data_IF_755317329712
#
_entry.id   IF_755317329712
#
_cell.length_a   1.000
_cell.length_b   1.000
_cell.length_c   1.000
_cell.angle_alpha   90.00
_cell.angle_beta   90.00
_cell.angle_gamma   90.00
#
_symmetry.space_group_name_H-M   'P 1'
#
loop_
_entity.id
_entity.type
_entity.pdbx_description
1 polymer ?
#
# COMPACT_ATOMS: atom_id res chain seq x y z
N UNK A 1 -24.21 5.62 -4.49
CA UNK A 1 -25.08 4.91 -5.58
C UNK A 1 -26.88 5.00 -4.88
N UNK A 2 -26.23 4.68 -3.25
CA UNK A 2 -27.67 4.66 -2.46
C UNK A 2 -28.41 6.25 -2.51
N UNK A 3 -27.28 7.14 -1.81
CA UNK A 3 -27.82 8.73 -1.90
C UNK A 3 -28.80 9.21 -3.70
N UNK A 4 -27.97 8.67 -4.41
CA UNK A 4 -28.33 8.76 -6.01
C UNK A 4 -29.61 8.50 -6.10
N UNK A 5 -30.16 7.03 -5.78
CA UNK A 5 -31.18 6.28 -6.11
C UNK A 5 -32.43 6.96 -4.81
N UNK A 6 -32.19 7.14 -3.91
CA UNK A 6 -32.78 8.19 -3.00
C UNK A 6 -33.15 9.45 -3.71
N UNK A 7 -32.66 10.19 -4.32
CA UNK A 7 -32.68 11.23 -4.75
C UNK A 7 -33.45 11.33 -6.00
N UNK A 8 -33.19 10.17 -7.02
CA UNK A 8 -34.25 9.86 -8.12
C UNK A 8 -35.37 9.23 -7.60
N UNK A 9 -35.63 8.49 -6.60
CA UNK A 9 -36.68 8.22 -6.34
C UNK A 9 -37.93 9.26 -5.73
N UNK A 10 -37.09 10.47 -5.07
CA UNK A 10 -38.33 11.26 -4.45
C UNK A 10 -38.26 12.29 -5.91
N UNK A 11 -37.66 12.73 -6.68
CA UNK A 11 -37.99 13.34 -7.62
C UNK A 11 -38.64 13.05 -8.76
N UNK A 12 -39.16 11.36 -8.94
CA UNK A 12 -40.04 10.70 -9.99
C UNK A 12 -41.12 10.73 -8.92
N UNK A 13 -41.35 10.69 -7.73
CA UNK A 13 -42.60 10.47 -7.22
C UNK A 13 -43.10 12.13 -6.49
N UNK A 14 -42.20 13.05 -6.68
CA UNK A 14 -42.81 14.85 -6.83
C UNK A 14 -43.27 15.03 -8.18
N UNK A 15 -42.43 14.48 -9.25
CA UNK A 15 -43.30 15.19 -10.78
C UNK A 15 -44.67 13.76 -10.82
N UNK A 16 -44.55 12.86 -10.62
CA UNK A 16 -46.14 12.15 -10.70
C UNK A 16 -46.85 12.56 -10.03
N UNK A 17 -46.78 13.15 -8.70
CA UNK A 17 -47.80 14.06 -7.96
C UNK A 17 -48.46 14.91 -8.68
N UNK A 18 -47.46 15.82 -9.41
CA UNK A 18 -47.53 17.33 -10.17
C UNK A 18 -48.46 17.02 -11.39
N UNK A 19 -48.15 15.97 -12.17
CA UNK A 19 -48.76 15.72 -13.11
C UNK A 19 -50.06 15.12 -12.70
N UNK A 20 -50.15 14.09 -11.77
CA UNK A 20 -51.63 14.61 -11.37
C UNK A 20 -52.49 15.59 -10.84
N UNK A 21 -52.28 16.18 -10.39
CA UNK A 21 -52.78 17.61 -9.98
C UNK A 21 -52.60 17.94 -11.29
N UNK A 22 -52.07 18.46 -12.01
CA UNK A 22 -52.43 19.01 -13.45
C UNK A 22 -52.98 18.58 -14.49
N UNK A 23 -53.36 17.25 -14.56
CA UNK A 23 -54.58 16.49 -15.14
C UNK A 23 -55.82 16.25 -14.32
N UNK A 24 -56.40 16.94 -13.12
CA UNK A 24 -57.03 17.22 -12.20
C UNK A 24 -57.44 18.55 -12.90
N UNK A 25 -56.77 19.88 -12.52
CA UNK A 25 -57.08 20.74 -12.81
C UNK A 25 -57.38 20.92 -14.32
N UNK A 26 -56.91 20.59 -15.12
CA UNK A 26 -57.22 20.58 -16.34
C UNK A 26 -58.68 20.31 -16.75
N UNK A 27 -59.20 18.81 -16.19
CA UNK A 27 -60.28 18.58 -16.13
C UNK A 27 -61.49 19.71 -15.48
N UNK A 28 -61.24 20.08 -14.12
CA UNK A 28 -61.87 20.95 -13.76
C UNK A 28 -62.22 22.44 -14.71
N UNK A 29 -61.11 22.77 -15.39
CA UNK A 29 -60.80 24.09 -16.56
C UNK A 29 -61.78 23.87 -17.87
N UNK A 30 -61.93 22.54 -18.12
CA UNK A 30 -62.41 22.12 -19.21
C UNK A 30 -64.33 21.94 -18.61
N UNK A 31 -64.44 21.78 -17.42
CA UNK A 31 -65.92 21.92 -16.87
C UNK A 31 -66.15 22.77 -16.63
N UNK A 32 -65.46 23.96 -16.05
CA UNK A 32 -65.78 25.36 -16.07
C UNK A 32 -65.89 25.85 -17.40
N UNK A 33 -64.98 25.69 -18.32
CA UNK A 33 -64.90 26.23 -19.88
C UNK A 33 -66.47 26.01 -20.25
N UNK A 34 -67.12 24.56 -20.01
CA UNK A 34 -68.44 24.14 -20.61
C UNK A 34 -69.69 24.84 -20.11
N UNK A 35 -69.27 25.47 -18.86
CA UNK A 35 -70.31 26.21 -17.86
C UNK A 35 -70.57 27.41 -17.81
N UNK A 36 -69.71 28.14 -18.07
CA UNK A 36 -69.44 29.59 -18.25
C UNK A 36 -70.41 30.53 -19.18
N UNK A 37 -71.84 30.77 -19.03
CA UNK A 37 -72.24 32.11 -19.61
C UNK A 37 -72.06 33.35 -19.68
N UNK A 38 -72.74 34.59 -20.43
CA UNK A 38 -72.64 35.68 -19.81
C UNK A 38 -73.62 36.27 -19.74
N UNK A 39 -74.28 36.45 -18.92
CA UNK A 39 -75.64 37.17 -18.58
C UNK A 39 -76.00 38.17 -19.54
N UNK A 40 -77.61 38.75 -19.56
CA UNK A 40 -78.17 39.69 -20.64
C UNK A 40 -77.76 41.18 -20.62
N UNK A 41 -76.94 41.32 -19.39
CA UNK A 41 -75.84 42.72 -18.98
C UNK A 41 -74.80 42.83 -19.30
N UNK A 42 -74.09 41.40 -19.50
CA UNK A 42 -73.01 41.19 -20.46
C UNK A 42 -71.66 40.90 -18.92
N UNK A 43 -72.15 40.46 -18.11
CA UNK A 43 -71.92 39.96 -16.77
C UNK A 43 -71.40 38.35 -16.45
N UNK A 44 -70.09 38.02 -16.51
CA UNK A 44 -70.07 36.64 -16.25
C UNK A 44 -70.95 35.97 -15.09
N UNK A 45 -70.90 34.72 -15.92
CA UNK A 45 -71.92 33.97 -14.95
C UNK A 45 -71.70 32.47 -14.76
N UNK A 46 -71.86 31.40 -13.64
CA UNK A 46 -71.02 30.28 -13.70
C UNK A 46 -72.57 29.31 -13.45
N UNK A 47 -73.94 29.36 -14.23
CA UNK A 47 -75.15 28.93 -13.63
C UNK A 47 -74.94 27.67 -13.11
N UNK A 48 -73.91 26.83 -13.40
CA UNK A 48 -74.04 25.31 -12.77
C UNK A 48 -72.72 25.15 -12.99
N UNK A 49 -72.07 25.69 -11.50
CA UNK A 49 -70.72 25.34 -10.87
C UNK A 49 -70.38 24.12 -10.82
N UNK A 50 -68.75 23.50 -11.39
CA UNK A 50 -68.50 22.01 -11.17
C UNK A 50 -69.31 21.32 -9.87
N UNK A 51 -69.52 20.08 -10.14
CA UNK A 51 -70.33 19.48 -9.03
C UNK A 51 -69.41 18.94 -7.87
N UNK A 52 -67.98 19.38 -7.96
CA UNK A 52 -67.06 18.65 -7.02
C UNK A 52 -67.39 19.88 -5.56
N UNK A 53 -67.80 19.04 -4.60
CA UNK A 53 -68.51 19.54 -3.07
C UNK A 53 -67.03 20.33 -2.64
N UNK A 54 -65.72 20.09 -3.05
CA UNK A 54 -64.53 21.11 -2.19
C UNK A 54 -65.30 22.14 -3.04
N UNK A 55 -65.69 22.77 -4.27
CA UNK A 55 -65.70 24.34 -4.56
C UNK A 55 -66.97 24.85 -3.48
N UNK A 56 -67.50 24.06 -2.78
CA UNK A 56 -68.44 25.12 -2.20
C UNK A 56 -68.13 25.14 -0.49
N UNK A 57 -67.22 24.45 -0.02
CA UNK A 57 -66.98 24.49 1.07
C UNK A 57 -66.29 25.18 1.22
N UNK A 58 -66.11 26.29 2.15
CA UNK A 58 -65.18 27.43 2.52
C UNK A 58 -63.60 26.75 3.29
N UNK A 59 -62.55 27.40 2.43
CA UNK A 59 -61.21 26.71 2.47
C UNK A 59 -61.47 25.55 2.46
N UNK A 60 -61.49 24.98 1.24
CA UNK A 60 -61.56 23.81 1.31
C UNK A 60 -60.06 23.43 0.64
N UNK A 61 -59.10 24.11 0.28
CA UNK A 61 -58.11 24.33 -0.54
C UNK A 61 -58.10 23.87 -1.97
N UNK A 62 -59.33 24.07 -2.19
CA UNK A 62 -59.91 23.86 -3.95
C UNK A 62 -60.96 25.24 -4.27
N UNK A 63 -60.18 26.08 -5.27
CA UNK A 63 -60.64 27.05 -5.95
C UNK A 63 -60.56 26.91 -7.18
N UNK A 64 -62.28 27.50 -7.63
CA UNK A 64 -62.02 28.25 -8.70
C UNK A 64 -62.49 29.67 -8.65
N UNK A 65 -62.11 30.56 -9.82
CA UNK A 65 -61.91 31.50 -10.19
C UNK A 65 -62.01 32.13 -11.88
N UNK A 66 -63.25 32.67 -12.43
CA UNK A 66 -63.50 33.27 -13.73
C UNK A 66 -63.21 34.81 -13.45
N UNK A 67 -62.52 35.39 -14.44
CA UNK A 67 -62.07 36.63 -14.68
C UNK A 67 -62.00 37.15 -15.99
N UNK A 68 -62.20 38.54 -16.16
CA UNK A 68 -62.34 38.81 -17.45
C UNK A 68 -60.71 39.50 -17.78
N UNK A 69 -60.31 39.61 -18.53
CA UNK A 69 -58.91 40.24 -18.75
C UNK A 69 -59.32 41.22 -19.19
N UNK A 70 -58.39 42.50 -19.03
CA UNK A 70 -58.81 43.50 -19.82
C UNK A 70 -57.69 44.52 -20.44
N UNK A 71 -57.97 45.21 -21.27
CA UNK A 71 -56.33 45.98 -21.95
C UNK A 71 -56.13 47.33 -21.23
N UNK A 72 -56.70 47.94 -20.19
CA UNK A 72 -56.29 48.59 -19.02
C UNK A 72 -55.35 48.95 -17.57
N UNK A 73 -54.97 49.74 -17.36
CA UNK A 73 -53.88 49.36 -16.34
C UNK A 73 -54.01 47.83 -14.98
N UNK A 74 -55.46 47.85 -15.01
CA UNK A 74 -55.81 46.91 -14.64
C UNK A 74 -56.24 45.36 -15.30
N UNK A 75 -55.16 44.65 -15.11
CA UNK A 75 -55.07 43.19 -15.73
C UNK A 75 -56.51 42.77 -16.05
N UNK A 76 -56.91 42.39 -14.43
CA UNK A 76 -57.80 41.47 -14.10
C UNK A 76 -59.22 42.53 -13.93
N UNK A 77 -60.25 42.12 -14.76
CA UNK A 77 -61.79 43.09 -14.65
C UNK A 77 -62.59 42.24 -13.53
N UNK A 78 -63.25 42.24 -13.00
CA UNK A 78 -64.68 41.80 -12.48
C UNK A 78 -64.83 40.53 -12.61
N UNK A 79 -65.13 39.19 -11.85
CA UNK A 79 -65.39 37.58 -11.93
C UNK A 79 -65.92 37.30 -11.04
N UNK A 80 -66.03 35.99 -11.23
CA UNK A 80 -67.00 35.21 -10.06
C UNK A 80 -66.25 34.27 -9.62
N UNK A 81 -66.01 33.99 -8.80
CA UNK A 81 -65.40 32.98 -7.92
C UNK A 81 -66.06 31.85 -6.94
N UNK A 82 -65.93 30.54 -6.99
CA UNK A 82 -66.17 29.71 -6.03
C UNK A 82 -66.30 30.29 -4.62
N UNK A 83 -67.08 29.64 -3.78
CA UNK A 83 -67.70 30.02 -2.47
C UNK A 83 -66.69 29.39 -1.84
N UNK A 84 -65.53 28.16 -1.55
CA UNK A 84 -64.66 28.07 -1.51
C UNK A 84 -63.20 29.60 -0.72
N UNK A 85 -63.26 30.67 -2.14
CA UNK A 85 -62.33 31.48 -1.70
C UNK A 85 -63.07 32.21 -0.48
N UNK A 86 -64.17 32.26 0.11
CA UNK A 86 -64.64 32.86 1.34
C UNK A 86 -63.91 34.18 0.85
N UNK A 87 -63.03 34.38 2.04
CA UNK A 87 -62.08 36.18 2.37
C UNK A 87 -61.27 36.43 2.00
N UNK A 88 -60.53 35.53 1.47
CA UNK A 88 -59.21 35.84 1.07
C UNK A 88 -58.90 35.51 -0.69
N UNK A 89 -58.16 36.80 -0.95
CA UNK A 89 -58.74 36.46 -2.00
C UNK A 89 -57.29 35.45 -3.23
N UNK A 90 -58.14 35.05 -4.31
CA UNK A 90 -57.42 33.77 -4.82
C UNK A 90 -57.13 35.05 -6.49
N UNK A 91 -56.57 35.60 -6.28
CA UNK A 91 -56.33 36.23 -7.70
C UNK A 91 -55.11 35.30 -8.40
N UNK A 92 -55.25 35.69 -9.97
CA UNK A 92 -53.59 34.79 -10.45
C UNK A 92 -52.65 35.83 -10.36
N UNK A 93 -51.59 34.80 -10.42
CA UNK A 93 -50.28 35.33 -10.21
C UNK A 93 -49.85 35.62 -11.60
N UNK A 94 -48.77 36.93 -11.42
CA UNK A 94 -48.26 37.65 -12.68
C UNK A 94 -48.24 36.69 -13.65
N UNK A 95 -47.07 35.81 -13.33
CA UNK A 95 -46.54 35.02 -13.93
C UNK A 95 -47.26 33.92 -14.84
N UNK A 96 -48.56 33.93 -14.48
CA UNK A 96 -49.46 32.38 -14.87
C UNK A 96 -50.04 33.77 -15.87
N UNK A 97 -50.37 34.74 -15.89
CA UNK A 97 -51.13 35.39 -16.62
C UNK A 97 -50.58 35.89 -17.84
N UNK A 98 -49.07 35.94 -17.66
CA UNK A 98 -48.24 36.02 -18.70
C UNK A 98 -47.90 34.88 -19.53
N UNK A 99 -48.27 33.79 -19.23
CA UNK A 99 -47.72 32.76 -20.17
C UNK A 99 -49.22 32.18 -20.74
N UNK A 100 -50.19 32.49 -20.04
CA UNK A 100 -51.50 32.16 -20.73
C UNK A 100 -51.77 33.05 -21.92
N UNK A 101 -51.76 34.53 -21.49
CA UNK A 101 -51.34 35.44 -22.63
C UNK A 101 -50.81 35.82 -23.55
N UNK A 102 -49.51 34.77 -23.76
CA UNK A 102 -48.15 34.26 -24.96
C UNK A 102 -49.12 33.21 -25.49
N UNK A 103 -49.47 32.22 -24.80
CA UNK A 103 -50.45 31.16 -25.56
C UNK A 103 -51.73 30.90 -24.96
N UNK A 104 -52.43 31.81 -25.83
CA UNK A 104 -54.02 31.26 -25.90
C UNK A 104 -54.84 30.49 -25.80
N UNK A 105 -55.69 29.67 -25.32
CA UNK A 105 -56.39 28.61 -25.44
C UNK A 105 -55.91 27.44 -24.63
N UNK A 106 -54.22 27.54 -24.45
CA UNK A 106 -53.34 26.14 -23.46
C UNK A 106 -53.88 26.30 -22.47
N UNK A 107 -54.01 25.45 -21.35
CA UNK A 107 -53.48 25.35 -19.74
C UNK A 107 -52.19 25.44 -19.57
N UNK A 108 -52.20 25.98 -18.33
CA UNK A 108 -50.58 26.50 -17.83
C UNK A 108 -50.78 26.49 -16.78
N UNK A 109 -49.79 25.46 -15.68
CA UNK A 109 -50.23 25.48 -14.27
C UNK A 109 -48.97 26.31 -13.54
N UNK A 110 -48.97 26.66 -12.34
CA UNK A 110 -47.71 27.59 -11.44
C UNK A 110 -48.36 27.06 -9.90
N UNK A 111 -47.25 26.93 -9.46
CA UNK A 111 -47.06 26.68 -7.96
C UNK A 111 -47.44 28.27 -7.56
N UNK A 112 -48.63 28.19 -6.56
CA UNK A 112 -48.92 29.69 -5.70
C UNK A 112 -48.52 29.35 -4.34
N UNK A 113 -48.46 30.44 -3.14
CA UNK A 113 -48.90 30.30 -1.79
C UNK A 113 -49.91 31.43 -1.27
N UNK A 114 -51.03 30.75 -1.20
CA UNK A 114 -52.25 31.89 -0.80
C UNK A 114 -52.29 31.59 0.82
N UNK A 115 -52.17 32.76 1.88
CA UNK A 115 -51.70 32.36 2.89
C UNK A 115 -50.78 31.84 3.60
N UNK A 116 -51.21 30.32 4.07
CA UNK A 116 -50.23 28.99 4.32
C UNK A 116 -50.33 28.08 3.65
N UNK A 117 -51.50 28.14 2.74
CA UNK A 117 -51.71 27.38 1.55
C UNK A 117 -50.86 27.04 0.65
N UNK A 118 -50.52 26.16 -0.25
CA UNK A 118 -49.37 25.42 -1.10
C UNK A 118 -50.25 25.23 -2.09
N UNK A 119 -50.63 25.81 -3.17
CA UNK A 119 -51.65 25.68 -4.70
C UNK A 119 -50.84 25.28 -5.66
N UNK A 120 -51.07 24.40 -5.77
CA UNK A 120 -50.79 23.79 -7.72
C UNK A 120 -51.89 24.73 -8.66
N UNK A 121 -51.89 25.59 -9.59
CA UNK A 121 -52.97 26.30 -10.09
C UNK A 121 -52.89 25.93 -11.59
N UNK A 122 -53.82 25.73 -12.13
CA UNK A 122 -54.10 26.12 -13.33
C UNK A 122 -55.00 27.22 -13.93
N UNK A 123 -54.42 27.82 -15.20
CA UNK A 123 -55.60 28.41 -15.77
C UNK A 123 -55.32 28.53 -17.27
N UNK A 124 -56.39 28.78 -17.68
CA UNK A 124 -56.47 28.72 -19.25
C UNK A 124 -57.02 30.44 -19.70
N UNK A 125 -56.77 30.84 -20.76
CA UNK A 125 -57.68 31.77 -21.34
C UNK A 125 -58.74 31.53 -22.85
N UNK A 126 -59.78 32.32 -22.40
CA UNK A 126 -61.03 31.65 -23.61
C UNK A 126 -61.48 32.67 -23.82
N UNK A 127 -61.95 32.65 -25.39
CA UNK A 127 -63.03 33.59 -25.82
C UNK A 127 -64.17 33.32 -25.57
N UNK A 128 -65.45 34.05 -25.16
CA UNK A 128 -66.90 33.41 -25.06
C UNK A 128 -67.19 34.00 -26.70
N UNK A 129 -68.41 33.41 -27.43
CA UNK A 129 -68.93 33.76 -28.84
C UNK A 129 -69.53 35.07 -28.46
N UNK A 130 -70.35 35.32 -27.00
CA UNK A 130 -71.10 36.42 -27.07
C UNK A 130 -70.49 37.65 -26.30
N UNK A 131 -68.74 37.63 -26.42
CA UNK A 131 -67.81 38.83 -25.58
C UNK A 131 -66.83 39.08 -26.87
N UNK A 132 -66.05 40.73 -26.44
CA UNK A 132 -64.81 40.61 -27.14
C UNK A 132 -63.30 40.90 -26.49
N UNK A 133 -64.15 40.76 -24.94
CA UNK A 133 -63.26 40.79 -23.84
C UNK A 133 -62.38 38.59 -23.77
N UNK A 134 -61.37 38.86 -23.31
CA UNK A 134 -61.24 37.37 -23.25
C UNK A 134 -61.16 36.97 -21.91
N UNK A 135 -61.61 35.77 -21.21
CA UNK A 135 -61.69 35.61 -19.84
C UNK A 135 -60.84 34.35 -19.58
N UNK A 136 -60.61 34.58 -18.70
CA UNK A 136 -58.83 33.68 -17.79
C UNK A 136 -60.06 33.27 -17.08
N UNK A 137 -59.95 31.63 -16.84
CA UNK A 137 -60.17 30.26 -16.05
C UNK A 137 -59.05 30.00 -15.25
N UNK A 138 -59.26 29.78 -14.21
CA UNK A 138 -58.37 30.01 -13.30
C UNK A 138 -59.18 28.66 -12.52
N UNK A 139 -58.10 27.76 -11.65
CA UNK A 139 -58.51 26.41 -10.96
C UNK A 139 -57.29 26.29 -10.10
N UNK A 140 -57.43 26.09 -8.55
CA UNK A 140 -56.46 26.06 -7.75
C UNK A 140 -56.83 24.78 -6.62
N UNK A 141 -55.76 23.82 -6.40
CA UNK A 141 -55.98 22.59 -5.31
C UNK A 141 -54.43 22.74 -4.66
N UNK A 142 -55.32 22.44 -3.28
CA UNK A 142 -53.99 22.58 -2.48
C UNK A 142 -53.63 21.12 -2.47
N UNK A 143 -51.92 21.06 -2.21
CA UNK A 143 -50.99 20.47 -2.57
C UNK A 143 -50.26 20.03 -1.22
N UNK A 144 -50.63 20.40 0.24
CA UNK A 144 -50.22 20.50 1.27
C UNK A 144 -50.64 18.93 1.96
N UNK A 145 -51.25 18.34 1.43
CA UNK A 145 -51.29 17.07 2.05
C UNK A 145 -50.30 16.21 1.33
N UNK A 146 -50.38 16.37 -0.08
CA UNK A 146 -49.49 15.77 -1.20
C UNK A 146 -48.38 15.65 -0.86
N UNK A 147 -47.91 16.92 -0.77
CA UNK A 147 -46.31 17.61 -0.17
C UNK A 147 -46.28 16.94 1.32
N UNK A 148 -46.81 17.05 2.24
CA UNK A 148 -46.78 16.30 3.34
C UNK A 148 -46.84 14.33 3.50
N UNK A 149 -47.30 13.71 2.56
CA UNK A 149 -47.12 12.22 2.14
C UNK A 149 -45.49 12.07 1.56
N UNK A 150 -45.38 13.19 0.56
CA UNK A 150 -43.85 12.83 0.22
C UNK A 150 -42.58 13.05 1.07
N UNK A 151 -42.91 13.89 1.79
CA UNK A 151 -42.47 13.93 3.21
C UNK A 151 -41.77 13.18 4.04
N UNK A 152 -42.99 12.03 4.12
CA UNK A 152 -42.96 10.89 5.21
C UNK A 152 -42.38 9.97 4.55
N UNK A 153 -42.63 9.82 3.07
CA UNK A 153 -42.57 8.40 2.37
C UNK A 153 -40.76 9.30 2.10
N UNK A 154 -40.50 10.34 1.88
CA UNK A 154 -38.74 10.37 2.00
C UNK A 154 -38.18 10.19 2.80
N UNK A 155 -38.55 10.29 4.11
CA UNK A 155 -38.21 10.15 5.33
C UNK A 155 -38.26 8.71 5.76
N UNK A 156 -39.29 8.18 5.46
CA UNK A 156 -39.33 6.62 5.41
C UNK A 156 -38.24 5.72 4.78
N UNK A 157 -38.56 6.46 3.35
CA UNK A 157 -37.02 5.98 2.58
C UNK A 157 -35.76 6.51 3.26
N UNK A 158 -35.56 7.52 3.87
CA UNK A 158 -34.06 7.46 3.88
C UNK A 158 -33.80 7.17 5.50
N UNK A 159 -34.59 6.18 6.19
CA UNK A 159 -34.61 5.62 7.49
C UNK A 159 -34.20 4.24 6.91
N UNK A 160 -35.06 3.88 6.07
CA UNK A 160 -34.93 2.59 5.41
C UNK A 160 -33.26 2.30 4.43
N UNK A 161 -33.02 3.18 3.79
CA UNK A 161 -32.04 3.25 3.24
C UNK A 161 -30.43 3.58 4.71
N UNK A 162 -30.64 4.33 5.54
CA UNK A 162 -30.11 4.08 6.44
C UNK A 162 -29.95 2.86 7.14
N UNK A 163 -30.64 2.13 7.96
CA UNK A 163 -30.64 1.07 8.01
C UNK A 163 -30.08 -0.34 7.38
N UNK A 164 -30.06 -0.08 5.75
CA UNK A 164 -29.70 -0.83 4.99
C UNK A 164 -28.11 -0.65 5.31
N UNK A 165 -27.38 0.58 5.20
CA UNK A 165 -25.82 1.21 4.89
C UNK A 165 -25.90 0.64 6.10
N UNK A 166 -26.74 0.93 7.45
CA UNK A 166 -25.60 0.42 9.03
C UNK A 166 -25.37 -1.50 9.00
N UNK A 167 -26.18 -1.59 8.45
CA UNK A 167 -26.76 -3.11 8.59
C UNK A 167 -25.47 -3.83 7.29
N UNK A 168 -25.26 -2.89 5.91
CA UNK A 168 -24.08 -3.73 5.56
C UNK A 168 -22.86 -3.07 6.15
N UNK A 169 -22.65 -2.19 6.45
CA UNK A 169 -21.16 -1.98 7.42
C UNK A 169 -21.02 -2.87 8.51
N UNK A 170 -22.19 -3.34 9.23
CA UNK A 170 -22.20 -4.47 10.37
C UNK A 170 -21.47 -5.26 9.54
N UNK A 171 -22.31 -6.12 8.88
CA UNK A 171 -21.93 -7.47 8.19
C UNK A 171 -20.98 -7.13 7.63
N UNK A 172 -20.05 -6.04 6.79
CA UNK A 172 -19.03 -6.09 6.68
C UNK A 172 -17.49 -5.86 7.58
N UNK A 173 -17.72 -5.29 8.82
CA UNK A 173 -17.24 -5.36 9.64
C UNK A 173 -17.35 -6.66 10.51
N UNK A 174 -18.02 -7.53 10.50
CA UNK A 174 -18.42 -8.92 11.02
C UNK A 174 -17.53 -9.53 10.03
N UNK A 175 -17.74 -9.76 8.75
CA UNK A 175 -16.74 -10.52 7.65
C UNK A 175 -15.51 -9.88 8.13
N UNK A 176 -14.86 -8.87 7.80
CA UNK A 176 -13.58 -8.74 8.24
C UNK A 176 -13.42 -9.33 9.54
N UNK A 177 -13.73 -9.18 11.07
CA UNK A 177 -13.28 -9.80 12.00
C UNK A 177 -13.11 -11.16 12.19
N UNK A 178 -14.30 -11.66 11.29
CA UNK A 178 -14.48 -13.24 11.45
C UNK A 178 -12.97 -13.62 9.96
N UNK A 179 -13.25 -13.36 9.03
CA UNK A 179 -12.34 -13.45 8.00
C UNK A 179 -10.77 -13.21 8.34
N UNK A 180 -10.58 -12.03 9.63
CA UNK A 180 -9.49 -12.16 9.61
C UNK A 180 -8.21 -12.76 10.75
N UNK A 181 -9.27 -13.62 11.24
CA UNK A 181 -9.01 -14.65 12.86
C UNK A 181 -8.05 -15.69 12.43
N UNK A 182 -8.15 -16.56 11.50
CA UNK A 182 -6.73 -17.33 11.14
C UNK A 182 -6.02 -16.56 11.01
N UNK A 183 -5.99 -15.21 10.39
CA UNK A 183 -4.54 -14.23 10.38
C UNK A 183 -3.57 -13.99 11.77
N UNK A 184 -4.34 -13.68 12.61
CA UNK A 184 -4.17 -13.15 13.99
C UNK A 184 -3.77 -14.77 14.93
N UNK A 185 -4.36 -15.85 13.66
CA UNK A 185 -4.17 -16.77 14.94
C UNK A 185 -2.43 -17.66 14.76
N UNK A 186 -2.52 -17.25 12.92
CA UNK A 186 -1.28 -17.73 12.56
C UNK A 186 0.12 -16.51 13.56
N UNK A 187 -0.50 -15.36 13.56
CA UNK A 187 0.13 -14.79 14.02
C UNK A 187 1.05 -15.32 15.54
N UNK A 188 -0.06 -14.83 16.30
CA UNK A 188 0.32 -15.93 17.83
C UNK A 188 1.18 -16.91 18.10
N UNK A 189 0.96 -17.90 17.08
CA UNK A 189 1.62 -19.45 17.03
C UNK A 189 3.22 -19.05 16.32
N UNK A 190 3.16 -18.28 15.49
CA UNK A 190 4.95 -17.78 15.01
C UNK A 190 5.39 -17.17 16.46
N UNK A 191 4.42 -16.11 17.20
CA UNK A 191 4.73 -15.78 18.70
C UNK A 191 5.27 -16.58 19.28
N UNK A 192 4.43 -17.77 19.49
CA UNK A 192 4.91 -18.79 20.27
C UNK A 192 6.09 -19.62 20.23
N UNK A 193 6.51 -19.63 18.85
CA UNK A 193 7.31 -20.60 18.23
C UNK A 193 8.65 -19.92 18.68
N UNK A 194 8.66 -18.58 18.25
CA UNK A 194 9.98 -17.74 18.16
C UNK A 194 9.82 -17.89 19.80
N UNK A 195 9.31 -18.00 21.09
CA UNK A 195 9.79 -18.34 22.30
C UNK A 195 10.15 -19.58 22.58
N UNK A 196 10.04 -20.93 21.63
CA UNK A 196 10.01 -22.08 21.82
C UNK A 196 9.00 -22.72 23.07
N UNK A 197 7.69 -22.04 23.03
CA UNK A 197 6.42 -22.93 23.30
C UNK A 197 6.10 -23.96 22.60
N UNK A 198 6.37 -24.05 20.94
CA UNK A 198 5.89 -24.70 20.08
C UNK A 198 6.92 -25.07 18.84
N UNK A 199 6.74 -25.77 17.98
CA UNK A 199 7.79 -26.31 17.11
C UNK A 199 6.93 -26.17 15.51
N UNK A 200 6.04 -25.89 15.97
CA UNK A 200 5.63 -25.28 14.44
C UNK A 200 3.86 -24.84 14.41
N UNK A 201 3.34 -24.17 13.25
CA UNK A 201 1.65 -23.86 13.05
C UNK A 201 0.92 -25.07 12.89
N UNK A 202 0.01 -24.40 13.18
CA UNK A 202 -1.37 -25.43 12.88
C UNK A 202 -1.19 -25.83 11.20
N UNK A 203 -2.14 -27.14 10.94
CA UNK A 203 -2.23 -28.04 9.76
C UNK A 203 -4.05 -27.24 9.31
N UNK A 204 -4.18 -26.84 10.20
CA UNK A 204 -5.78 -26.53 10.06
C UNK A 204 -6.15 -25.14 9.43
N UNK A 205 -4.74 -24.86 8.47
CA UNK A 205 -5.43 -23.84 8.03
C UNK A 205 -6.73 -23.17 6.78
N UNK A 206 -7.62 -22.25 6.59
CA UNK A 206 -8.24 -21.84 5.86
C UNK A 206 -7.53 -21.83 4.55
N UNK A 207 -8.08 -22.77 3.41
CA UNK A 207 -7.37 -23.11 1.65
C UNK A 207 -6.61 -22.31 1.35
N UNK A 208 -7.34 -20.97 1.41
CA UNK A 208 -5.88 -19.69 1.10
C UNK A 208 -4.40 -19.88 1.79
N UNK A 209 -4.73 -20.01 2.84
CA UNK A 209 -3.55 -19.93 3.97
C UNK A 209 -2.95 -21.12 3.82
N UNK A 210 -3.52 -22.32 3.76
CA UNK A 210 -2.62 -23.56 3.91
C UNK A 210 -1.15 -23.37 2.98
N UNK A 211 -0.91 -22.99 2.14
CA UNK A 211 -0.07 -22.61 1.29
C UNK A 211 1.51 -22.25 2.20
N UNK A 212 1.14 -21.12 2.76
CA UNK A 212 1.82 -19.76 3.56
C UNK A 212 2.56 -21.11 4.79
N UNK A 213 1.19 -21.63 4.99
CA UNK A 213 1.28 -22.56 7.00
C UNK A 213 2.56 -22.95 6.20
N UNK A 214 2.22 -24.27 5.12
CA UNK A 214 3.46 -25.20 4.47
C UNK A 214 4.55 -24.68 4.54
N UNK A 215 5.06 -23.26 4.09
CA UNK A 215 6.37 -23.23 3.66
C UNK A 215 6.73 -22.01 4.48
N UNK A 216 6.27 -22.21 5.88
CA UNK A 216 5.93 -21.36 7.45
C UNK A 216 7.12 -22.62 8.15
N UNK A 217 5.96 -23.75 8.04
CA UNK A 217 6.56 -24.75 8.68
C UNK A 217 7.60 -25.50 7.74
N UNK A 218 7.85 -25.52 6.60
CA UNK A 218 9.45 -25.49 5.95
C UNK A 218 10.34 -24.58 6.77
N UNK A 219 10.51 -23.48 6.13
CA UNK A 219 10.91 -22.79 7.32
C UNK A 219 11.24 -23.16 8.39
N UNK A 220 10.59 -23.41 9.53
CA UNK A 220 11.00 -23.42 10.42
C UNK A 220 11.58 -25.08 10.95
N UNK A 221 11.36 -25.97 9.92
CA UNK A 221 12.01 -26.84 9.94
C UNK A 221 13.19 -27.18 9.75
N UNK A 222 13.40 -26.53 8.65
CA UNK A 222 15.08 -25.93 8.35
C UNK A 222 16.02 -25.39 9.23
N UNK A 223 15.18 -24.26 9.63
CA UNK A 223 15.85 -23.85 11.13
C UNK A 223 16.35 -24.71 11.89
N UNK A 224 15.47 -25.49 12.43
CA UNK A 224 15.93 -26.71 13.51
C UNK A 224 16.65 -27.72 13.11
N UNK A 225 16.97 -27.48 12.06
CA UNK A 225 17.95 -28.86 11.49
C UNK A 225 19.33 -27.87 11.28
N UNK A 226 19.37 -26.83 11.03
CA UNK A 226 20.20 -25.71 10.86
C UNK A 226 20.97 -26.16 12.48
N UNK A 227 20.29 -25.67 13.36
CA UNK A 227 20.40 -25.56 14.50
C UNK A 227 20.90 -26.89 15.29
N UNK A 228 20.03 -27.58 15.57
CA UNK A 228 20.64 -29.46 15.48
C UNK A 228 22.30 -29.26 14.83
N UNK A 229 22.28 -29.47 13.64
CA UNK A 229 23.50 -29.49 12.78
C UNK A 229 24.94 -28.64 13.05
N UNK A 230 24.31 -27.60 13.67
CA UNK A 230 25.39 -26.27 14.73
C UNK A 230 25.63 -27.31 16.06
N UNK A 231 24.53 -27.66 16.59
CA UNK A 231 25.33 -28.41 18.07
C UNK A 231 25.66 -29.52 17.98
N UNK A 232 25.41 -30.13 17.02
CA UNK A 232 26.26 -31.67 16.72
C UNK A 232 27.67 -31.23 16.22
N UNK A 233 27.80 -30.61 15.36
CA UNK A 233 29.20 -29.63 15.26
C UNK A 233 30.37 -29.23 16.38
N UNK A 234 29.55 -28.87 17.05
CA UNK A 234 30.19 -28.42 18.85
C UNK A 234 30.13 -29.19 19.76
N UNK A 235 29.70 -30.38 19.72
CA UNK A 235 30.00 -31.56 20.48
C UNK A 235 30.89 -32.14 19.45
N UNK A 236 31.22 -32.72 18.57
CA UNK A 236 31.98 -32.89 17.14
C UNK A 236 33.67 -32.56 17.96
N UNK A 237 33.77 -30.94 17.78
CA UNK A 237 34.97 -29.93 17.98
C UNK A 237 35.26 -30.21 19.14
N UNK A 238 34.71 -30.21 20.36
CA UNK A 238 35.33 -30.49 21.93
C UNK A 238 35.70 -32.03 21.74
N UNK A 239 35.20 -32.84 21.64
CA UNK A 239 35.49 -34.57 21.01
C UNK A 239 37.10 -34.51 19.97
N UNK A 240 36.82 -33.28 19.46
CA UNK A 240 38.05 -33.48 18.12
C UNK A 240 39.17 -32.99 18.91
N UNK A 241 39.05 -32.01 19.89
CA UNK A 241 39.87 -31.02 20.96
C UNK A 241 40.62 -31.75 21.77
N UNK A 242 39.81 -32.62 22.66
CA UNK A 242 39.89 -33.11 24.02
C UNK A 242 40.78 -34.36 23.61
N UNK A 243 41.20 -34.69 22.69
CA UNK A 243 42.17 -35.91 22.37
C UNK A 243 43.24 -35.15 22.03
N UNK A 244 43.75 -34.68 21.30
CA UNK A 244 45.34 -33.65 21.29
C UNK A 244 45.24 -33.27 22.44
N UNK A 245 44.84 -33.06 23.22
CA UNK A 245 45.15 -31.97 24.97
C UNK A 245 45.29 -33.02 25.64
N UNK A 246 44.52 -34.85 25.96
CA UNK A 246 44.71 -35.58 26.48
C UNK A 246 46.47 -36.13 26.38
N UNK A 247 46.52 -36.18 24.97
CA UNK A 247 48.37 -36.47 24.45
C UNK A 247 49.15 -35.57 25.34
N UNK A 248 48.77 -34.25 25.38
CA UNK A 248 50.00 -33.10 25.31
C UNK A 248 49.66 -33.16 27.25
N UNK A 249 48.98 -33.38 27.69
CA UNK A 249 48.73 -33.86 29.27
C UNK A 249 49.40 -34.82 29.75
N UNK A 250 49.40 -35.77 28.51
CA UNK A 250 49.79 -37.53 29.57
C UNK A 250 51.73 -36.77 29.19
N UNK A 251 51.96 -36.99 28.35
CA UNK A 251 53.46 -36.32 27.49
C UNK A 251 54.35 -35.84 28.39
N UNK A 252 53.63 -34.48 28.81
CA UNK A 252 53.91 -33.48 30.14
C UNK A 252 54.23 -33.86 31.18
N UNK A 253 53.91 -35.27 31.68
CA UNK A 253 54.28 -36.07 32.94
C UNK A 253 55.10 -37.02 33.23
N UNK A 254 55.56 -37.37 31.28
CA UNK A 254 56.32 -38.57 31.50
C UNK A 254 57.82 -38.25 30.92
N UNK A 255 57.92 -37.11 30.20
CA UNK A 255 59.32 -36.69 29.49
C UNK A 255 59.82 -35.24 29.36
N UNK A 256 60.71 -34.61 29.78
CA UNK A 256 60.93 -33.20 29.70
C UNK A 256 61.87 -32.56 28.34
N UNK A 257 62.53 -33.74 28.12
CA UNK A 257 63.09 -33.65 27.02
C UNK A 257 62.83 -33.39 25.31
N UNK A 258 61.32 -33.88 24.96
CA UNK A 258 60.86 -34.04 23.69
C UNK A 258 59.98 -33.35 23.49
N UNK A 259 59.09 -33.00 24.30
CA UNK A 259 58.18 -32.34 24.86
C UNK A 259 57.93 -31.42 23.88
N UNK A 260 58.76 -30.06 23.79
CA UNK A 260 58.57 -29.17 22.13
C UNK A 260 58.16 -29.50 21.27
N UNK A 261 58.94 -30.90 20.66
CA UNK A 261 58.50 -31.01 18.96
C UNK A 261 56.84 -32.40 19.00
N UNK A 262 56.61 -32.49 19.93
CA UNK A 262 55.30 -33.70 20.64
C UNK A 262 54.07 -32.12 20.86
N UNK A 263 54.35 -31.15 21.27
CA UNK A 263 53.66 -30.10 21.34
C UNK A 263 53.31 -29.27 20.15
N UNK A 264 54.29 -28.87 19.72
CA UNK A 264 54.37 -28.38 17.80
C UNK A 264 53.30 -28.98 16.81
N UNK A 265 53.77 -30.42 17.01
CA UNK A 265 52.82 -31.57 16.65
C UNK A 265 51.41 -31.29 16.49
N UNK A 266 51.13 -31.57 17.99
CA UNK A 266 49.29 -31.68 18.48
C UNK A 266 49.08 -30.11 18.47
N UNK A 267 49.64 -29.45 18.46
CA UNK A 267 49.14 -27.88 18.69
C UNK A 267 48.80 -27.62 17.09
N UNK A 268 49.75 -28.30 16.04
CA UNK A 268 49.58 -27.99 14.24
C UNK A 268 48.05 -29.02 14.28
N UNK A 269 47.66 -30.58 14.88
CA UNK A 269 46.63 -31.08 14.60
C UNK A 269 45.22 -30.43 15.38
N UNK A 270 45.57 -30.07 16.34
CA UNK A 270 44.50 -29.10 16.78
C UNK A 270 44.43 -27.67 15.74
N UNK A 271 44.91 -26.81 15.31
CA UNK A 271 45.20 -25.98 14.71
C UNK A 271 44.34 -26.44 13.25
N UNK A 272 44.81 -27.64 12.33
CA UNK A 272 44.00 -28.39 11.25
C UNK A 272 42.53 -28.55 11.72
N UNK A 273 42.26 -29.00 12.99
CA UNK A 273 40.70 -29.40 13.68
C UNK A 273 39.24 -28.33 13.47
N UNK A 274 40.43 -27.30 14.11
CA UNK A 274 39.43 -25.85 14.31
C UNK A 274 39.53 -25.08 12.85
N UNK A 275 40.49 -25.17 11.78
CA UNK A 275 39.82 -24.97 10.74
C UNK A 275 39.07 -25.26 9.62
N UNK A 276 39.28 -27.19 10.12
CA UNK A 276 38.32 -28.09 9.39
C UNK A 276 36.92 -27.37 9.98
N UNK A 277 36.55 -27.42 11.36
CA UNK A 277 35.29 -27.01 12.30
C UNK A 277 34.99 -25.90 11.77
N UNK A 278 35.61 -24.36 11.66
CA UNK A 278 35.40 -23.10 11.24
C UNK A 278 34.87 -22.89 9.82
N UNK A 279 35.28 -23.83 8.53
CA UNK A 279 34.90 -24.12 7.59
C UNK A 279 33.44 -24.57 7.44
N UNK A 280 33.48 -25.09 7.92
CA UNK A 280 31.81 -26.23 8.19
C UNK A 280 30.82 -25.21 8.92
N UNK A 281 31.09 -24.72 9.89
CA UNK A 281 30.25 -24.05 10.31
C UNK A 281 29.87 -22.66 9.65
N UNK A 282 30.89 -22.17 9.22
CA UNK A 282 30.88 -21.28 8.24
C UNK A 282 29.84 -21.09 6.74
N UNK A 283 30.25 -22.44 6.02
CA UNK A 283 29.12 -22.68 4.94
C UNK A 283 28.05 -22.71 5.43
N UNK A 284 27.24 -23.16 7.11
CA UNK A 284 26.10 -23.04 7.34
C UNK A 284 25.82 -21.90 7.65
N UNK A 285 26.16 -20.85 8.35
CA UNK A 285 25.87 -19.71 8.70
C UNK A 285 26.44 -18.93 6.87
N UNK A 286 26.97 -18.74 6.62
CA UNK A 286 26.63 -18.21 5.21
C UNK A 286 25.91 -17.79 4.53
N UNK A 287 24.79 -18.86 4.53
CA UNK A 287 23.44 -19.06 3.54
C UNK A 287 22.71 -17.88 4.18
N UNK A 288 22.80 -17.35 5.29
CA UNK A 288 21.84 -17.05 6.29
C UNK A 288 22.34 -15.57 6.16
N UNK A 289 23.45 -14.64 5.75
CA UNK A 289 24.11 -13.61 5.94
C UNK A 289 23.19 -12.61 4.73
N UNK A 290 21.51 -12.24 5.15
CA UNK A 290 21.02 -11.48 4.23
C UNK A 290 20.80 -10.18 4.29
N UNK A 291 22.17 -9.59 5.66
CA UNK A 291 21.56 -7.98 6.68
C UNK A 291 23.04 -7.71 6.56
N UNK A 292 24.18 -8.09 7.08
CA UNK A 292 24.86 -7.46 7.08
C UNK A 292 25.37 -6.40 6.09
N UNK A 293 26.14 -5.20 6.38
CA UNK A 293 26.59 -4.36 5.66
C UNK A 293 27.71 -3.63 6.29
N UNK A 294 28.81 -3.46 5.42
CA UNK A 294 30.17 -2.91 5.98
C UNK A 294 31.11 -1.60 5.30
N UNK A 295 31.01 -0.58 5.48
CA UNK A 295 31.77 0.49 4.68
C UNK A 295 33.19 0.20 4.27
N UNK A 296 33.57 0.44 3.00
CA UNK A 296 35.10 -0.60 2.92
C UNK A 296 36.04 0.58 3.10
N UNK A 297 36.08 1.82 2.94
CA UNK A 297 36.79 3.04 3.42
C UNK A 297 37.32 2.86 4.25
N UNK A 298 37.16 2.85 5.86
CA UNK A 298 37.59 2.36 7.25
C UNK A 298 38.19 1.64 7.16
N UNK A 299 37.94 0.40 6.65
CA UNK A 299 38.70 -1.10 6.60
C UNK A 299 39.70 -1.16 5.96
N UNK A 300 40.04 -0.30 4.74
CA UNK A 300 40.88 -0.34 3.63
C UNK A 300 42.10 0.83 4.65
N UNK A 301 41.37 1.63 5.03
CA UNK A 301 42.42 2.75 5.61
C UNK A 301 43.18 2.29 7.11
N UNK A 302 42.54 1.17 7.90
CA UNK A 302 42.90 0.92 8.85
C UNK A 302 43.79 -0.38 8.79
N UNK A 303 43.41 -1.24 8.13
CA UNK A 303 44.83 -2.06 7.37
C UNK A 303 45.82 -1.89 6.63
N UNK A 304 45.65 -0.78 5.47
CA UNK A 304 47.08 0.09 5.39
C UNK A 304 47.69 0.80 6.28
N UNK A 305 47.10 1.77 7.33
CA UNK A 305 47.69 2.03 8.46
C UNK A 305 48.39 1.32 9.38
N UNK A 306 48.21 -0.20 9.36
CA UNK A 306 48.56 -1.20 10.23
C UNK A 306 49.74 -1.53 9.65
N UNK A 307 49.19 -2.25 8.67
CA UNK A 307 50.40 -2.81 7.75
C UNK A 307 51.58 -2.29 7.64
N UNK A 308 51.32 -0.57 7.42
CA UNK A 308 52.86 0.37 6.75
C UNK A 308 52.99 0.64 7.97
N UNK A 309 52.77 0.38 9.32
CA UNK A 309 53.75 0.55 10.43
C UNK A 309 54.23 -0.58 10.64
N UNK A 310 54.07 -2.10 10.33
CA UNK A 310 54.30 -3.38 10.54
C UNK A 310 55.56 -3.51 10.02
N UNK A 311 55.48 -2.91 8.40
CA UNK A 311 56.58 -3.44 7.41
C UNK A 311 57.18 -1.93 7.49
N UNK A 312 57.13 -0.85 8.06
CA UNK A 312 57.98 0.21 8.05
C UNK A 312 59.67 -0.24 8.19
N UNK A 313 60.07 -0.97 8.42
CA UNK A 313 61.43 -1.53 9.12
C UNK A 313 61.87 -2.24 7.95
N UNK A 314 61.48 -2.67 7.09
CA UNK A 314 61.17 -3.47 5.75
C UNK A 314 61.22 -2.05 4.48
N UNK A 315 61.06 -1.11 4.73
CA UNK A 315 60.89 -0.21 3.87
C UNK A 315 59.68 -0.20 2.82
N UNK A 316 58.50 -0.83 3.32
CA UNK A 316 57.59 -1.13 2.69
C UNK A 316 56.37 -0.10 2.51
N UNK A 317 55.91 0.87 1.72
CA UNK A 317 55.10 1.68 1.19
C UNK A 317 53.70 1.27 0.81
N UNK A 318 52.62 1.64 1.87
CA UNK A 318 51.42 0.93 1.31
C UNK A 318 50.74 2.40 1.04
N UNK A 319 49.65 2.36 0.50
CA UNK A 319 48.88 3.22 -0.55
C UNK A 319 47.88 2.56 -0.92
N UNK A 320 46.25 3.32 -0.31
CA UNK A 320 45.11 2.88 -1.14
C UNK A 320 44.64 3.77 -1.56
N UNK A 321 43.80 3.72 -2.48
CA UNK A 321 42.82 4.58 -2.77
C UNK A 321 41.12 3.65 -3.05
N UNK A 322 40.37 4.61 -2.53
CA UNK A 322 38.94 4.07 -2.86
C UNK A 322 37.79 5.15 -3.39
N UNK A 323 36.61 4.45 -3.73
CA UNK A 323 35.76 5.28 -4.40
C UNK A 323 34.95 5.47 -2.99
N UNK A 324 34.17 6.78 -2.72
CA UNK A 324 33.41 7.05 -1.57
C UNK A 324 32.10 6.17 -1.58
N UNK A 325 31.43 6.23 -0.51
CA UNK A 325 30.49 4.89 -0.16
C UNK A 325 30.48 3.68 -1.09
N UNK A 326 31.51 2.85 -0.71
CA UNK A 326 31.65 1.68 -1.15
C UNK A 326 31.28 0.81 0.17
N UNK A 327 30.05 -0.04 0.30
CA UNK A 327 29.34 -0.82 1.00
C UNK A 327 29.27 -2.13 0.30
N UNK A 328 30.37 -2.89 1.40
CA UNK A 328 30.21 -4.65 1.23
C UNK A 328 28.86 -4.92 1.88
N UNK A 329 28.48 -6.25 1.52
CA UNK A 329 27.04 -6.66 1.71
C UNK A 329 27.68 -8.17 2.37
N UNK A 330 28.02 -7.66 3.79
CA UNK A 330 28.88 -9.02 4.60
C UNK A 330 29.41 -8.40 6.01
N UNK A 331 30.02 -9.24 6.68
CA UNK A 331 30.60 -8.81 7.98
C UNK A 331 31.69 -7.89 8.44
N UNK A 332 32.17 -6.94 9.24
CA UNK A 332 32.91 -6.14 9.10
C UNK A 332 34.42 -6.74 9.37
N UNK A 333 34.76 -8.11 10.16
CA UNK A 333 35.79 -8.99 10.42
C UNK A 333 36.12 -10.13 9.09
N UNK A 334 35.23 -10.59 8.31
CA UNK A 334 35.47 -10.99 7.11
C UNK A 334 36.27 -10.50 6.29
N UNK A 335 35.54 -9.13 6.13
CA UNK A 335 36.19 -8.02 5.02
C UNK A 335 37.61 -7.69 5.95
N UNK A 336 38.06 -7.50 6.90
CA UNK A 336 39.10 -7.22 7.61
C UNK A 336 40.74 -8.11 7.24
N UNK A 337 39.77 -9.50 7.14
CA UNK A 337 40.34 -10.71 6.99
C UNK A 337 40.83 -11.28 5.56
N UNK A 338 39.61 -10.56 4.53
CA UNK A 338 40.34 -10.62 3.13
C UNK A 338 41.62 -9.67 2.78
N UNK A 339 41.52 -8.54 3.30
CA UNK A 339 42.10 -7.67 2.64
C UNK A 339 43.22 -7.58 3.70
N UNK A 340 43.97 -7.68 4.85
CA UNK A 340 44.46 -7.95 5.63
C UNK A 340 45.43 -9.23 5.42
N UNK A 341 44.93 -10.35 4.82
CA UNK A 341 45.94 -11.57 4.35
C UNK A 341 46.70 -11.23 3.23
N UNK A 342 45.58 -10.69 2.33
CA UNK A 342 46.02 -10.54 0.84
C UNK A 342 47.17 -9.40 0.79
N UNK A 343 46.96 -8.53 1.49
CA UNK A 343 47.87 -7.44 1.79
C UNK A 343 49.19 -7.53 2.47
N UNK A 344 49.17 -8.13 3.58
CA UNK A 344 50.31 -8.91 4.33
C UNK A 344 51.06 -9.71 3.35
N UNK A 345 50.57 -10.83 2.62
CA UNK A 345 51.25 -11.23 1.46
C UNK A 345 52.05 -10.28 0.56
N UNK A 346 51.29 -9.49 0.22
CA UNK A 346 51.68 -8.34 -0.51
C UNK A 346 53.07 -7.43 0.05
N UNK A 347 52.93 -7.50 1.46
CA UNK A 347 53.97 -6.92 2.14
C UNK A 347 55.18 -7.67 2.29
N UNK A 348 54.93 -9.31 2.12
CA UNK A 348 56.15 -9.88 2.74
C UNK A 348 56.49 -10.49 1.48
N UNK A 349 56.30 -10.53 -0.11
CA UNK A 349 57.20 -10.57 -1.37
C UNK A 349 56.47 -9.70 -1.95
N UNK A 350 56.45 -8.37 -1.63
CA UNK A 350 56.79 -7.23 -2.83
C UNK A 350 58.16 -6.59 -2.34
N UNK A 351 58.33 -6.13 -4.03
CA UNK A 351 59.51 -5.19 -3.81
C UNK A 351 59.75 -4.09 -2.60
N UNK A 352 58.77 -3.62 -2.38
CA UNK A 352 58.43 -2.34 -1.32
C UNK A 352 57.56 -1.41 -1.64
N UNK A 353 56.58 -1.26 -2.11
CA UNK A 353 55.44 -1.05 -2.65
C UNK A 353 53.92 -2.07 -3.25
N UNK A 354 52.91 -1.29 -2.24
CA UNK A 354 51.66 -1.88 -1.72
C UNK A 354 50.45 -0.78 -2.62
N UNK A 355 49.97 -1.14 -3.75
CA UNK A 355 48.88 -0.07 -3.49
C UNK A 355 47.51 -0.93 -3.78
N UNK A 356 46.39 -0.50 -3.15
CA UNK A 356 45.32 -0.92 -2.32
C UNK A 356 44.46 0.32 -3.57
N UNK A 357 43.48 -0.88 -4.62
CA UNK A 357 42.33 0.05 -5.02
C UNK A 357 40.97 -0.38 -4.64
N UNK A 358 40.43 0.11 -4.24
CA UNK A 358 38.76 0.02 -4.48
C UNK A 358 37.64 0.98 -4.65
N UNK A 359 36.78 -0.26 -6.13
CA UNK A 359 35.91 0.50 -7.08
C UNK A 359 34.63 -0.02 -7.14
N UNK A 360 33.24 0.73 -7.26
CA UNK A 360 32.12 0.01 -8.08
C UNK A 360 32.94 -1.01 -9.28
N UNK A 361 32.31 -2.12 -9.71
CA UNK A 361 32.18 -2.89 -11.05
C UNK A 361 31.31 -2.98 -11.55
N UNK A 362 30.72 -4.22 -11.97
CA UNK A 362 29.52 -4.49 -13.17
C UNK A 362 28.49 -4.43 -12.12
N UNK A 363 27.36 -4.30 -12.24
CA UNK A 363 26.09 -4.45 -11.32
C UNK A 363 26.21 -4.80 -10.60
N UNK A 364 25.96 -4.49 -9.20
CA UNK A 364 26.33 -5.12 -8.02
C UNK A 364 27.10 -5.78 -7.38
N UNK A 365 28.38 -5.40 -7.48
CA UNK A 365 29.83 -6.06 -7.37
C UNK A 365 30.38 -4.91 -6.82
N UNK A 366 31.65 -5.16 -5.91
CA UNK A 366 32.63 -4.18 -5.65
C UNK A 366 33.65 -4.88 -5.93
N UNK A 367 34.70 -4.24 -6.67
CA UNK A 367 36.29 -4.73 -6.67
C UNK A 367 37.13 -4.02 -5.82
N UNK A 368 38.08 -4.89 -5.39
CA UNK A 368 39.14 -4.71 -4.46
C UNK A 368 40.42 -5.34 -5.21
N UNK A 369 40.97 -4.63 -5.52
CA UNK A 369 42.33 -4.97 -6.15
C UNK A 369 43.51 -4.43 -5.44
N UNK A 370 44.41 -5.54 -4.55
CA UNK A 370 46.26 -5.08 -4.36
C UNK A 370 46.88 -5.85 -4.96
N UNK A 371 47.99 -4.63 -5.23
CA UNK A 371 49.08 -5.22 -6.38
C UNK A 371 50.43 -4.83 -5.53
N UNK A 372 51.73 -5.77 -6.11
CA UNK A 372 52.84 -5.16 -5.48
C UNK A 372 53.83 -5.00 -6.50
N UNK A 373 54.92 -5.33 -6.47
CA UNK A 373 55.88 -4.70 -6.81
C UNK A 373 57.02 -5.49 -6.92
N UNK A 374 56.86 -7.14 -6.47
CA UNK A 374 57.58 -7.86 -6.38
C UNK A 374 58.02 -8.85 -7.49
N UNK A 375 58.51 -10.44 -7.03
CA UNK A 375 58.76 -10.75 -8.44
C UNK A 375 57.33 -11.50 -9.14
N UNK A 376 56.22 -11.75 -8.42
CA UNK A 376 55.25 -11.94 -8.73
C UNK A 376 55.01 -13.31 -9.08
N UNK A 377 53.99 -13.59 -9.68
CA UNK A 377 53.45 -15.41 -9.62
C UNK A 377 53.81 -15.53 -11.32
N UNK A 378 53.60 -16.46 -12.23
CA UNK A 378 53.82 -17.01 -13.48
C UNK A 378 52.91 -18.08 -14.10
N UNK A 379 52.07 -18.43 -14.79
CA UNK A 379 51.80 -19.84 -15.93
C UNK A 379 51.02 -20.73 -14.50
N UNK A 380 51.47 -21.76 -14.37
CA UNK A 380 51.16 -22.83 -13.24
C UNK A 380 51.12 -22.30 -11.83
N UNK A 381 52.30 -21.75 -11.67
CA UNK A 381 52.38 -21.18 -9.66
C UNK A 381 51.09 -20.37 -9.32
N UNK A 382 50.40 -19.85 -10.27
CA UNK A 382 49.28 -19.10 -10.03
C UNK A 382 47.94 -19.89 -9.49
N UNK A 383 47.94 -20.98 -10.03
CA UNK A 383 47.06 -22.33 -10.11
C UNK A 383 47.36 -22.98 -8.64
N UNK A 384 48.56 -23.21 -8.63
CA UNK A 384 49.28 -23.65 -7.45
C UNK A 384 49.20 -22.90 -6.13
N UNK A 385 49.27 -21.45 -6.22
CA UNK A 385 49.13 -20.60 -5.01
C UNK A 385 48.12 -20.70 -4.15
N UNK A 386 46.84 -20.92 -5.27
CA UNK A 386 45.24 -20.86 -4.62
C UNK A 386 45.11 -22.41 -4.01
N UNK A 387 45.60 -23.26 -4.54
CA UNK A 387 46.01 -24.85 -3.56
C UNK A 387 46.13 -24.25 -1.96
N UNK A 388 45.42 -25.45 -1.45
CA UNK A 388 45.59 -25.39 0.32
C UNK A 388 46.77 -25.68 0.28
N UNK A 389 47.55 -25.39 1.16
CA UNK A 389 49.08 -25.27 2.22
C UNK A 389 50.40 -25.49 1.14
N UNK A 390 49.77 -24.79 -0.57
CA UNK A 390 50.52 -24.58 -1.41
C UNK A 390 51.56 -23.89 -0.65
N UNK A 391 53.22 -23.84 -0.34
CA UNK A 391 54.35 -22.97 -0.40
C UNK A 391 55.05 -22.97 -1.49
N UNK A 392 54.94 -22.04 -2.27
CA UNK A 392 55.94 -21.30 -3.55
C UNK A 392 57.36 -21.63 -3.10
N UNK A 393 57.61 -20.27 -1.78
CA UNK A 393 58.97 -20.36 -1.36
C UNK A 393 59.04 -20.58 0.39
N UNK A 394 59.88 -21.65 0.64
CA UNK A 394 59.86 -22.50 2.29
C UNK A 394 60.40 -21.29 2.94
N UNK A 395 61.61 -20.48 2.56
CA UNK A 395 62.38 -19.32 3.08
C UNK A 395 61.71 -18.31 4.24
N UNK A 396 60.72 -18.05 3.90
CA UNK A 396 59.83 -16.60 4.77
C UNK A 396 58.96 -17.73 5.41
N UNK A 397 58.88 -17.18 7.31
CA UNK A 397 57.84 -17.64 7.72
C UNK A 397 56.34 -17.51 7.74
N UNK A 398 55.33 -18.49 7.42
CA UNK A 398 53.99 -18.05 7.13
C UNK A 398 53.36 -19.76 6.90
N UNK A 399 52.06 -20.01 7.38
CA UNK A 399 51.16 -20.93 6.71
C UNK A 399 51.01 -21.59 5.45
N UNK A 400 51.18 -20.71 4.77
CA UNK A 400 50.92 -20.77 3.60
C UNK A 400 48.80 -21.61 2.88
N UNK A 401 48.64 -20.89 4.40
CA UNK A 401 46.59 -20.76 4.29
C UNK A 401 46.20 -19.72 3.84
N UNK A 402 46.85 -18.77 3.66
CA UNK A 402 46.04 -17.51 3.34
C UNK A 402 45.58 -16.98 2.21
N UNK A 403 45.97 -17.33 1.38
CA UNK A 403 45.41 -17.14 -0.56
C UNK A 403 44.05 -18.00 -0.93
N UNK A 404 44.32 -19.73 0.23
CA UNK A 404 43.18 -20.21 0.00
C UNK A 404 41.86 -19.83 0.63
N UNK A 405 42.21 -18.99 1.92
CA UNK A 405 41.28 -19.10 2.85
C UNK A 405 40.59 -17.14 2.17
N UNK A 406 41.43 -16.86 1.51
CA UNK A 406 40.65 -15.71 0.63
C UNK A 406 39.53 -16.16 -0.67
N UNK A 407 40.59 -17.32 -0.93
CA UNK A 407 39.24 -17.69 -2.26
C UNK A 407 38.05 -18.53 -1.50
N UNK A 408 38.23 -18.93 -0.34
CA UNK A 408 36.78 -20.17 0.02
C UNK A 408 35.89 -19.07 0.58
N UNK A 409 36.48 -17.90 1.06
CA UNK A 409 35.54 -16.39 2.06
C UNK A 409 35.24 -15.66 0.90
N UNK A 410 35.70 -15.54 -0.69
CA UNK A 410 34.94 -14.29 -1.30
C UNK A 410 34.16 -15.67 -1.93
N UNK A 411 34.01 -16.95 -2.02
CA UNK A 411 32.95 -17.30 -3.03
C UNK A 411 32.31 -17.64 -1.64
N UNK A 412 32.18 -17.74 -0.40
CA UNK A 412 31.58 -18.15 0.41
C UNK A 412 30.39 -16.51 0.47
N UNK A 413 30.99 -15.97 0.04
CA UNK A 413 29.79 -14.35 0.22
C UNK A 413 29.29 -14.05 -1.33
N UNK A 414 29.86 -14.89 -2.35
CA UNK A 414 29.53 -15.24 -4.00
C UNK A 414 30.34 -14.06 -4.76
N UNK A 415 31.51 -13.98 -4.29
CA UNK A 415 32.22 -13.12 -5.12
C UNK A 415 33.59 -14.20 -5.61
N UNK A 416 34.45 -13.94 -5.67
CA UNK A 416 35.96 -14.52 -6.08
C UNK A 416 37.17 -13.81 -5.84
N UNK A 417 37.71 -14.52 -5.96
CA UNK A 417 39.10 -13.84 -5.93
C UNK A 417 39.92 -14.42 -7.28
N UNK A 418 40.91 -13.56 -7.77
CA UNK A 418 41.58 -13.78 -9.05
C UNK A 418 42.79 -13.31 -9.00
N UNK A 419 43.91 -14.45 -9.22
CA UNK A 419 45.45 -13.87 -9.19
C UNK A 419 45.82 -13.29 -10.74
N UNK A 420 46.18 -12.43 -10.67
CA UNK A 420 47.02 -12.18 -11.83
C UNK A 420 48.42 -11.46 -12.23
N UNK A 421 49.11 -10.94 -13.04
CA UNK A 421 50.71 -10.45 -13.01
C UNK A 421 50.02 -8.60 -13.13
N UNK A 422 50.63 -7.99 -11.91
CA UNK A 422 50.54 -6.75 -11.37
C UNK A 422 51.39 -5.68 -12.63
N UNK A 423 50.81 -4.37 -12.97
CA UNK A 423 51.58 -3.56 -13.96
C UNK A 423 52.57 -3.06 -13.24
N UNK A 424 53.00 -3.21 -11.92
CA UNK A 424 53.90 -2.87 -11.11
C UNK A 424 55.30 -3.60 -11.12
N UNK A 425 54.53 -5.15 -11.69
CA UNK A 425 55.73 -5.92 -12.00
C UNK A 425 55.49 -7.38 -11.06
N UNK A 426 54.60 -7.44 -9.66
CA UNK A 426 54.94 -8.34 -8.82
C UNK A 426 53.28 -9.14 -9.08
N UNK A 427 52.58 -9.39 -8.26
CA UNK A 427 51.13 -10.09 -8.06
C UNK A 427 50.36 -8.83 -8.08
N UNK A 428 49.19 -9.31 -8.49
CA UNK A 428 48.10 -8.84 -8.49
C UNK A 428 46.78 -9.75 -8.36
N UNK A 429 46.26 -9.34 -6.86
CA UNK A 429 44.98 -10.00 -6.32
C UNK A 429 43.92 -9.19 -6.63
N UNK A 430 43.15 -9.83 -7.28
CA UNK A 430 41.66 -8.84 -7.64
C UNK A 430 40.47 -10.11 -6.70
N UNK A 431 39.96 -8.97 -6.12
CA UNK A 431 39.12 -9.99 -5.33
C UNK A 431 37.42 -8.63 -5.64
N UNK A 432 36.27 -10.14 -5.54
CA UNK A 432 34.88 -9.11 -6.60
C UNK A 432 33.95 -9.84 -5.06
N UNK A 433 33.48 -8.52 -4.69
CA UNK A 433 32.43 -9.11 -3.86
C UNK A 433 30.88 -8.22 -3.68
N UNK A 434 30.18 -8.77 -3.67
CA UNK A 434 28.79 -8.34 -3.48
C UNK A 434 28.48 -6.99 -2.50
N UNK A 435 28.42 -5.87 -3.43
CA UNK A 435 27.46 -4.51 -3.01
C UNK A 435 26.51 -4.26 -1.99
N UNK A 436 26.42 -3.76 -1.51
CA UNK A 436 25.00 -3.40 -0.46
C UNK A 436 24.56 -1.95 -1.65
N UNK A 437 23.29 -1.57 -1.69
CA UNK A 437 22.89 -0.32 -1.93
C UNK A 437 23.10 1.06 -0.69
N UNK A 438 23.43 1.65 -0.96
CA UNK A 438 23.81 2.68 -0.19
C UNK A 438 22.45 3.56 0.22
N UNK A 439 22.09 3.08 1.36
CA UNK A 439 20.73 3.76 2.18
C UNK A 439 21.60 5.44 1.89
N UNK A 440 20.69 6.25 1.39
CA UNK A 440 20.72 7.27 1.08
C UNK A 440 19.48 7.79 2.70
#
# INVERSE_FOLDING_TARGET
>A
MLVATGYGLSALFRNSVFEAFDRELTVSIDALAATIETDAQGQLRVPRAPTDPRFVRPLSGHYWRVVDVTAGPKLIGPGVSSRSVWDEPFEPPLPLVEQVLAQPGTTKTVEMTRDKERLRVAARLVQLPSRTSQTLLMVGADTGEAVAAGDRFNLALSLGLLALALGLLGAIFLQVQLGLEPLRRMGRELAMIRNGERDRLDEDAPKELAPLAGELNALISHNQEVVERARTHVGNLAHALKTPLSVLLNESRQNKGEFEDLVARQAQAMTRQVEHYLKRASAAARAESLGARTPIGPVIDDVSRTLGRLFKAEGVKVTARFEDNLVFRGEKEDLEDLIGNLSENACKYGGGLVEIDARMAATGQIEIVIEDDGEGLEGEALVAALKRGARLDETLPGSGLGLSICDELARAYGGSLKLDRSELGGLRAQLLLPAAETSV
#
